data_IF_311430796395
#
_entry.id   IF_311430796395
#
_cell.length_a   1.000
_cell.length_b   1.000
_cell.length_c   1.000
_cell.angle_alpha   90.00
_cell.angle_beta   90.00
_cell.angle_gamma   90.00
#
_symmetry.space_group_name_H-M   'P 1'
#
loop_
_entity.id
_entity.type
_entity.pdbx_description
1 polymer ?
#
# COMPACT_ATOMS: atom_id res chain seq x y z
N UNK A 1 -4.86 24.40 1.60
CA UNK A 1 -5.36 22.91 0.98
C UNK A 1 -5.56 22.69 2.79
N UNK A 2 -6.70 21.83 3.56
CA UNK A 2 -6.53 21.29 4.41
C UNK A 2 -5.67 19.86 4.78
N UNK A 3 -5.63 19.79 6.02
CA UNK A 3 -4.80 18.30 5.96
C UNK A 3 -5.56 17.08 6.00
N UNK A 4 -7.06 17.42 6.61
CA UNK A 4 -7.97 16.33 6.60
C UNK A 4 -8.43 15.53 5.58
N UNK A 5 -8.18 16.34 3.98
CA UNK A 5 -8.71 15.69 2.82
C UNK A 5 -7.40 14.79 2.81
N UNK A 6 -6.44 14.92 3.24
CA UNK A 6 -4.83 14.32 2.66
C UNK A 6 -4.80 12.95 3.49
N UNK A 7 -5.49 13.24 4.81
CA UNK A 7 -4.96 11.84 5.73
C UNK A 7 -6.86 10.82 5.41
N UNK A 8 -7.75 11.81 4.96
CA UNK A 8 -8.51 11.06 3.99
C UNK A 8 -8.68 10.32 2.68
N UNK A 9 -7.67 10.88 1.96
CA UNK A 9 -6.87 9.96 0.70
C UNK A 9 -6.18 9.07 1.29
N UNK A 10 -4.97 9.33 1.78
CA UNK A 10 -4.49 8.18 1.97
C UNK A 10 -4.41 7.11 2.76
N UNK A 11 -5.50 7.17 3.70
CA UNK A 11 -6.34 6.04 4.34
C UNK A 11 -7.13 5.42 3.53
N UNK A 12 -7.85 6.35 2.39
CA UNK A 12 -8.46 5.51 1.43
C UNK A 12 -7.67 4.85 0.31
N UNK A 13 -6.57 5.12 0.00
CA UNK A 13 -5.24 4.54 -0.91
C UNK A 13 -5.21 2.97 0.02
N UNK A 14 -4.79 3.20 1.18
CA UNK A 14 -4.30 2.23 2.42
C UNK A 14 -5.63 1.04 2.47
N UNK A 15 -6.88 1.42 2.45
CA UNK A 15 -7.88 0.77 2.57
C UNK A 15 -8.03 -0.14 1.43
N UNK A 16 -8.15 0.51 0.47
CA UNK A 16 -8.31 -0.40 -1.09
C UNK A 16 -7.47 -1.53 -1.45
N UNK A 17 -5.46 -0.91 -1.20
CA UNK A 17 -4.65 -1.80 -0.92
C UNK A 17 -5.01 -3.03 -0.28
N UNK A 18 -5.23 -2.91 0.94
CA UNK A 18 -5.51 -3.98 1.75
C UNK A 18 -6.60 -5.02 1.30
N UNK A 19 -7.76 -4.38 0.51
CA UNK A 19 -9.07 -4.71 0.29
C UNK A 19 -8.49 -6.26 -0.84
N UNK A 20 -7.85 -4.99 -2.38
CA UNK A 20 -7.63 -6.09 -3.32
C UNK A 20 -6.48 -6.98 -2.99
N UNK A 21 -5.84 -7.07 -1.93
CA UNK A 21 -4.95 -7.84 -1.69
C UNK A 21 -5.87 -9.17 -1.05
N UNK A 22 -6.74 -8.87 0.20
CA UNK A 22 -7.46 -10.08 0.55
C UNK A 22 -8.87 -10.46 -0.06
N UNK A 23 -8.87 -9.95 -1.59
CA UNK A 23 -9.99 -10.29 -2.56
C UNK A 23 -9.28 -11.14 -3.23
N UNK A 24 -7.60 -11.54 -3.09
CA UNK A 24 -6.88 -12.57 -3.87
C UNK A 24 -6.90 -13.67 -3.09
N UNK A 25 -6.94 -13.38 -2.10
CA UNK A 25 -6.26 -14.80 -1.00
C UNK A 25 -7.53 -16.34 -1.63
N UNK A 26 -8.70 -16.38 -1.79
CA UNK A 26 -9.54 -17.27 -2.38
C UNK A 26 -8.76 -17.98 -3.30
N UNK A 27 -8.16 -17.42 -4.42
CA UNK A 27 -7.57 -17.70 -5.56
C UNK A 27 -5.99 -18.76 -5.15
N UNK A 28 -5.62 -18.74 -3.84
CA UNK A 28 -4.49 -19.51 -3.19
C UNK A 28 -5.57 -21.22 -3.76
N UNK A 29 -6.63 -21.25 -3.22
CA UNK A 29 -7.30 -22.57 -2.77
C UNK A 29 -7.17 -23.52 -4.15
N UNK A 30 -7.22 -22.30 -5.59
CA UNK A 30 -7.28 -23.03 -6.65
C UNK A 30 -5.77 -23.38 -7.34
N UNK A 31 -4.62 -22.71 -6.80
CA UNK A 31 -3.24 -23.58 -6.67
C UNK A 31 -2.76 -25.23 -6.33
N UNK A 32 -3.45 -25.16 -5.49
CA UNK A 32 -3.74 -27.01 -4.86
C UNK A 32 -4.26 -27.95 -6.01
N UNK A 33 -5.10 -27.25 -6.71
CA UNK A 33 -5.88 -27.85 -7.70
C UNK A 33 -4.69 -28.80 -8.84
N UNK A 34 -4.87 -30.18 -9.15
CA UNK A 34 -4.16 -30.56 -10.49
C UNK A 34 -4.86 -30.04 -11.91
N UNK A 35 -5.81 -29.46 -11.90
CA UNK A 35 -6.30 -28.94 -12.92
C UNK A 35 -5.08 -27.33 -13.54
N UNK A 36 -4.40 -27.66 -14.39
CA UNK A 36 -3.77 -26.55 -14.76
C UNK A 36 -4.49 -25.11 -15.45
N UNK A 37 -5.38 -25.14 -15.92
CA UNK A 37 -6.60 -24.68 -16.72
C UNK A 37 -6.98 -23.18 -15.41
N UNK A 38 -7.50 -24.02 -14.12
CA UNK A 38 -8.05 -23.10 -13.03
C UNK A 38 -6.49 -22.78 -12.33
N UNK A 39 -5.42 -23.41 -12.37
CA UNK A 39 -4.01 -22.60 -11.66
C UNK A 39 -3.68 -21.46 -12.68
N UNK A 40 -4.05 -22.04 -13.90
CA UNK A 40 -3.29 -20.41 -14.75
C UNK A 40 -4.40 -19.26 -14.56
N UNK A 41 -5.46 -19.65 -14.52
CA UNK A 41 -6.63 -18.57 -13.93
C UNK A 41 -6.44 -17.73 -12.51
N UNK A 42 -5.87 -18.58 -11.80
CA UNK A 42 -5.39 -18.36 -10.06
C UNK A 42 -4.17 -17.40 -10.20
N UNK A 43 -3.41 -17.83 -11.40
CA UNK A 43 -2.02 -16.70 -11.40
C UNK A 43 -2.71 -15.58 -11.97
N UNK A 44 -3.39 -15.59 -12.87
CA UNK A 44 -3.97 -14.17 -13.66
C UNK A 44 -4.69 -13.00 -12.64
N UNK A 45 -5.48 -14.11 -11.03
CA UNK A 45 -6.14 -13.34 -10.43
C UNK A 45 -4.78 -12.77 -9.79
N UNK A 46 -3.49 -13.54 -9.52
CA UNK A 46 -2.52 -12.35 -8.57
C UNK A 46 -1.90 -11.19 -9.29
N UNK A 47 -1.76 -11.34 -10.41
CA UNK A 47 -0.68 -10.80 -11.79
C UNK A 47 -2.27 -9.36 -12.05
N UNK A 48 -2.94 -9.34 -11.91
CA UNK A 48 -4.15 -8.12 -12.07
C UNK A 48 -4.47 -7.52 -10.34
N UNK A 49 -4.26 -8.68 -9.05
CA UNK A 49 -4.07 -7.90 -8.05
C UNK A 49 -2.96 -7.04 -7.79
N UNK A 50 -1.74 -7.14 -8.66
CA UNK A 50 -0.62 -6.69 -8.25
C UNK A 50 -0.60 -5.12 -9.49
N UNK A 51 -1.24 -5.96 -10.47
CA UNK A 51 -1.25 -3.93 -11.06
C UNK A 51 -2.51 -3.13 -10.19
N UNK A 52 -3.48 -3.61 -9.17
CA UNK A 52 -3.86 -2.79 -9.10
C UNK A 52 -3.69 -2.24 -7.57
N UNK A 53 -2.75 -2.93 -6.92
CA UNK A 53 -1.87 -2.61 -5.67
C UNK A 53 -0.80 -1.59 -6.40
N UNK A 54 -0.34 -1.37 -7.41
CA UNK A 54 0.71 -0.99 -7.86
C UNK A 54 -0.04 0.30 -8.04
N UNK A 55 -1.53 0.50 -8.77
CA UNK A 55 -2.42 1.87 -8.74
C UNK A 55 -2.55 2.50 -7.89
N UNK A 56 -3.03 1.92 -6.11
CA UNK A 56 -2.88 2.07 -4.70
C UNK A 56 -1.30 2.87 -4.64
N UNK A 57 -0.52 2.24 -4.86
CA UNK A 57 0.80 2.48 -4.61
C UNK A 57 1.06 3.92 -5.19
N UNK A 58 0.48 4.14 -6.69
CA UNK A 58 0.91 5.32 -7.48
C UNK A 58 0.14 6.44 -7.36
N UNK A 59 -1.06 6.53 -6.72
CA UNK A 59 -1.90 7.23 -6.24
C UNK A 59 -1.64 7.93 -4.87
N UNK A 60 -0.47 7.19 -3.84
CA UNK A 60 -0.33 7.65 -3.04
C UNK A 60 0.37 8.39 -3.40
N UNK A 61 1.82 8.07 -4.16
CA UNK A 61 3.44 9.10 -4.51
C UNK A 61 2.49 10.07 -5.27
N UNK A 62 1.34 10.35 -5.95
CA UNK A 62 0.99 11.40 -6.51
C UNK A 62 0.71 12.22 -5.48
N UNK A 63 -0.13 11.96 -4.17
CA UNK A 63 -0.69 12.77 -2.77
C UNK A 63 0.62 12.87 -1.90
N UNK A 64 2.02 12.53 -2.04
CA UNK A 64 3.10 13.01 -1.58
C UNK A 64 3.80 14.46 -2.64
N UNK A 65 3.18 14.16 -3.69
CA UNK A 65 4.03 15.33 -4.77
C UNK A 65 3.01 16.67 -4.49
N UNK A 66 1.47 16.07 -4.50
CA UNK A 66 0.63 17.11 -4.52
C UNK A 66 0.60 18.07 -3.10
N UNK A 67 1.34 17.45 -1.85
CA UNK A 67 1.59 17.98 -0.61
C UNK A 67 2.93 18.69 -1.12
N UNK A 68 3.76 18.36 -1.72
CA UNK A 68 5.27 18.89 -1.66
C UNK A 68 5.27 19.90 -2.72
N UNK A 69 3.96 20.63 -3.87
CA UNK A 69 4.06 21.14 -4.33
C UNK A 69 2.86 22.55 -3.62
N UNK A 70 2.38 22.22 -2.79
CA UNK A 70 1.21 23.31 -1.72
C UNK A 70 2.68 23.57 -0.75
N UNK A 71 3.28 22.49 0.16
CA UNK A 71 4.15 23.63 0.88
C UNK A 71 5.39 23.97 0.30
N UNK A 72 5.87 24.15 -0.83
CA UNK A 72 6.53 24.72 -1.72
C UNK A 72 5.59 25.85 -2.07
N UNK A 73 4.60 26.04 -2.21
CA UNK A 73 3.59 27.51 -2.91
C UNK A 73 3.54 27.91 -1.19
N UNK A 74 3.36 27.55 -0.01
CA UNK A 74 3.43 28.03 0.93
C UNK A 74 4.02 28.87 1.96
N UNK A 75 5.13 28.39 1.42
CA UNK A 75 6.55 28.81 1.80
C UNK A 75 6.63 30.43 1.79
N UNK A 76 5.81 31.24 2.66
CA UNK A 76 5.72 32.66 3.26
C UNK A 76 4.49 32.82 3.66
N UNK A 77 3.49 32.31 3.85
CA UNK A 77 2.10 32.54 3.92
C UNK A 77 1.15 31.66 5.63
N UNK A 78 2.38 31.06 6.52
CA UNK A 78 1.31 30.11 7.75
C UNK A 78 2.46 29.96 8.64
N UNK A 79 2.24 30.78 9.43
CA UNK A 79 2.38 30.74 11.04
C UNK A 79 1.99 29.22 11.51
N UNK A 80 2.54 28.39 12.06
CA UNK A 80 2.32 26.97 12.93
C UNK A 80 1.62 26.01 12.07
N UNK A 81 2.31 25.94 11.09
CA UNK A 81 1.83 24.38 9.91
C UNK A 81 3.25 24.07 9.66
N UNK A 82 3.95 22.69 9.85
CA UNK A 82 5.04 22.62 9.93
C UNK A 82 4.35 21.73 8.23
N UNK A 83 4.38 21.75 7.14
CA UNK A 83 4.28 20.99 6.06
C UNK A 83 5.47 19.87 5.92
N UNK A 84 6.50 20.01 6.09
CA UNK A 84 7.55 19.15 6.06
C UNK A 84 7.36 17.67 7.34
N UNK A 85 7.03 18.13 8.36
CA UNK A 85 6.75 17.28 8.86
C UNK A 85 5.40 15.65 8.18
N UNK A 86 4.21 17.15 8.09
CA UNK A 86 3.32 15.84 6.93
C UNK A 86 3.77 15.28 6.00
N UNK A 87 4.67 15.74 5.27
CA UNK A 87 5.51 14.84 3.87
C UNK A 87 6.35 14.19 4.14
N UNK A 88 7.18 14.11 5.68
CA UNK A 88 8.23 12.79 5.98
C UNK A 88 7.10 11.43 6.31
N UNK A 89 5.42 11.84 6.79
CA UNK A 89 4.54 10.79 7.26
C UNK A 89 4.24 10.36 6.62
N UNK A 90 3.93 10.94 5.35
CA UNK A 90 3.19 10.65 3.80
C UNK A 90 4.09 9.69 3.05
N UNK A 91 5.36 10.61 2.84
CA UNK A 91 6.37 9.78 2.22
C UNK A 91 6.43 8.39 3.13
N UNK A 92 6.64 8.05 4.03
CA UNK A 92 7.13 6.68 4.64
C UNK A 92 5.90 6.00 4.30
N UNK A 93 4.50 6.39 4.22
CA UNK A 93 3.81 5.24 3.95
C UNK A 93 3.59 4.63 2.38
N UNK A 94 4.00 5.24 1.81
CA UNK A 94 4.31 5.42 0.38
C UNK A 94 5.27 4.58 0.53
N UNK A 95 6.82 4.36 1.28
CA UNK A 95 8.06 3.53 0.87
C UNK A 95 7.19 2.34 1.81
N UNK A 96 6.46 1.87 2.79
CA UNK A 96 6.08 0.89 2.97
C UNK A 96 5.42 0.43 2.11
N UNK A 97 4.07 1.11 1.39
CA UNK A 97 3.34 0.11 0.75
C UNK A 97 4.24 -0.28 -0.76
N UNK A 98 5.23 0.38 -1.45
CA UNK A 98 6.30 -0.02 -2.63
C UNK A 98 7.01 -1.06 -1.76
N UNK A 99 7.41 -1.15 -0.68
CA UNK A 99 7.71 -2.66 0.26
C UNK A 99 6.89 -3.42 0.09
N UNK A 100 5.69 -3.69 0.32
CA UNK A 100 5.24 -4.25 0.08
C UNK A 100 4.98 -5.03 -0.93
N UNK A 101 4.24 -4.01 -1.96
CA UNK A 101 4.32 -4.58 -3.12
C UNK A 101 5.31 -5.54 -3.91
N UNK A 102 6.64 -4.83 -3.64
CA UNK A 102 7.74 -5.28 -4.16
C UNK A 102 7.71 -6.94 -3.17
N UNK A 103 7.54 -6.90 -2.09
CA UNK A 103 7.91 -8.87 -1.70
C UNK A 103 6.41 -9.45 -2.49
N UNK A 104 4.85 -8.79 -2.54
CA UNK A 104 4.14 -9.40 -3.34
C UNK A 104 4.90 -10.08 -4.69
N UNK A 105 5.04 -8.60 -5.68
CA UNK A 105 6.14 -9.38 -7.16
C UNK A 105 6.99 -10.23 -6.50
N UNK A 106 7.93 -10.26 -5.73
CA UNK A 106 8.87 -11.65 -5.49
C UNK A 106 8.39 -12.21 -4.75
N UNK A 107 7.55 -12.85 -4.44
CA UNK A 107 6.94 -13.72 -3.88
C UNK A 107 6.02 -14.56 -5.13
N UNK A 108 5.30 -13.48 -5.80
CA UNK A 108 4.77 -14.62 -7.40
C UNK A 108 5.90 -15.00 -8.36
N UNK A 109 7.07 -14.07 -8.61
CA UNK A 109 7.95 -14.37 -9.46
C UNK A 109 8.76 -15.86 -8.90
N UNK A 110 9.26 -15.90 -7.72
CA UNK A 110 9.64 -17.04 -6.70
C UNK A 110 8.98 -17.95 -7.19
N UNK A 111 7.30 -18.05 -6.82
CA UNK A 111 6.38 -19.24 -7.25
C UNK A 111 6.50 -19.45 -8.44
N UNK A 112 6.47 -18.99 -9.46
CA UNK A 112 6.46 -18.96 -10.96
C UNK A 112 7.76 -19.49 -11.84
N UNK A 113 8.81 -19.14 -10.88
CA UNK A 113 10.19 -19.64 -10.89
C UNK A 113 10.31 -20.76 -10.30
N UNK A 114 9.60 -21.72 -10.01
CA UNK A 114 9.72 -22.76 -8.91
C UNK A 114 10.70 -22.32 -7.64
N UNK A 115 11.09 -21.74 -7.37
CA UNK A 115 12.05 -21.28 -6.55
C UNK A 115 11.59 -21.64 -5.05
N UNK A 116 9.95 -21.23 -4.95
CA UNK A 116 9.42 -21.61 -3.36
C UNK A 116 8.45 -22.36 -3.91
N UNK A 117 7.74 -23.34 -2.56
CA UNK A 117 7.26 -24.01 -3.23
C UNK A 117 5.45 -23.22 -2.78
N UNK A 118 4.16 -23.61 -2.82
CA UNK A 118 2.86 -23.26 -2.83
C UNK A 118 2.77 -22.78 -1.11
N UNK A 119 3.16 -23.79 -0.44
CA UNK A 119 2.84 -23.46 0.81
C UNK A 119 3.59 -22.19 1.51
N UNK A 120 4.65 -21.89 0.89
CA UNK A 120 5.84 -20.45 1.17
C UNK A 120 4.96 -19.62 0.53
N UNK A 121 4.48 -19.99 -0.85
CA UNK A 121 3.92 -18.43 -1.71
C UNK A 121 3.00 -18.43 -0.82
N UNK A 122 1.73 -18.89 -0.40
CA UNK A 122 0.89 -19.04 0.22
C UNK A 122 1.00 -17.72 1.58
N UNK A 123 2.24 -18.64 2.23
CA UNK A 123 2.66 -17.65 3.71
C UNK A 123 2.82 -15.76 3.12
N UNK A 124 3.57 -16.14 2.19
CA UNK A 124 4.24 -14.77 1.83
C UNK A 124 3.29 -14.03 1.11
N UNK A 125 2.03 -14.18 0.66
CA UNK A 125 1.33 -13.59 0.13
C UNK A 125 -0.14 -13.18 0.83
N UNK A 126 -0.20 -13.85 2.11
CA UNK A 126 -1.07 -13.60 3.25
C UNK A 126 -0.66 -12.55 4.13
N UNK A 127 0.59 -12.78 4.22
CA UNK A 127 1.56 -11.90 5.49
C UNK A 127 1.15 -10.49 5.04
N UNK A 128 0.49 -9.59 6.11
CA UNK A 128 0.51 -8.31 6.11
C UNK A 128 1.19 -7.72 7.10
N UNK A 129 1.50 -8.55 8.02
CA UNK A 129 1.87 -7.94 9.32
C UNK A 129 2.56 -6.98 9.08
N UNK A 130 3.59 -6.36 8.00
CA UNK A 130 4.54 -4.79 8.45
C UNK A 130 3.12 -3.57 7.82
N UNK A 131 2.40 -3.93 7.15
CA UNK A 131 1.80 -3.19 6.61
C UNK A 131 0.66 -2.45 7.38
N UNK A 132 -0.02 -3.58 8.28
CA UNK A 132 -1.05 -3.11 9.19
C UNK A 132 -0.01 -2.77 10.40
N UNK A 133 1.21 -3.49 11.22
CA UNK A 133 1.55 -2.42 11.90
C UNK A 133 1.96 -0.93 11.38
N UNK A 134 2.40 -1.21 10.45
CA UNK A 134 2.98 0.51 9.92
C UNK A 134 1.67 1.27 9.59
N UNK A 135 1.07 1.25 8.74
CA UNK A 135 -0.63 1.88 8.55
C UNK A 135 -1.43 2.35 9.86
N UNK A 136 -1.15 1.62 11.29
CA UNK A 136 -1.57 2.30 12.54
C UNK A 136 -1.05 3.44 13.11
N UNK A 137 0.41 2.86 13.31
CA UNK A 137 1.65 3.92 13.64
C UNK A 137 1.30 5.09 12.74
N UNK A 138 1.39 5.51 11.28
CA UNK A 138 1.34 6.26 10.40
C UNK A 138 -0.06 7.38 10.84
N UNK A 139 -1.09 6.45 11.16
CA UNK A 139 -2.54 7.20 10.83
C UNK A 139 -2.17 7.49 12.70
N UNK A 140 -1.70 7.05 13.28
CA UNK A 140 -1.61 7.39 15.14
C UNK A 140 -1.17 9.24 15.30
N UNK A 141 -0.13 8.88 13.98
CA UNK A 141 1.41 10.02 13.84
C UNK A 141 0.01 10.89 13.37
N UNK A 142 -0.44 10.98 11.86
CA UNK A 142 -1.35 11.88 11.39
C UNK A 142 -2.59 12.24 12.29
N UNK A 143 -3.21 11.79 12.81
CA UNK A 143 -3.96 11.78 13.57
C UNK A 143 -3.81 12.66 15.28
N UNK A 144 -2.41 12.63 15.39
CA UNK A 144 -2.11 13.54 16.72
C UNK A 144 -1.61 15.00 15.97
N UNK A 145 -0.72 14.80 14.89
CA UNK A 145 -0.52 15.85 13.94
C UNK A 145 -2.21 17.08 13.94
N UNK A 146 -2.55 16.39 13.46
CA UNK A 146 -3.94 17.25 13.47
C UNK A 146 -4.99 17.98 14.41
N UNK A 147 -4.66 17.13 15.74
CA UNK A 147 -5.13 17.16 17.02
C UNK A 147 -4.05 18.40 17.43
N UNK A 148 -2.91 18.50 17.36
CA UNK A 148 -1.85 19.60 17.63
C UNK A 148 -2.25 20.93 16.58
N UNK A 149 -2.68 21.00 15.74
CA UNK A 149 -2.87 21.50 14.74
C UNK A 149 -4.60 22.46 15.16
N UNK A 150 -5.45 22.01 16.13
CA UNK A 150 -6.93 22.40 16.49
C UNK A 150 -6.84 23.04 17.45
#
# INVERSE_FOLDING_TARGET
MSLLPLVSHADGCASSFQTHLRESFPALSALYTQDARVAEAALDIFRETLAKLQKDVDDLAELVYRVDAWTSEARGMSVGQDPQQALQHVGGLVDMYQTELLNKREALADFTCEEINLSEFEKRWKDTSEIEAGKKQTMDDLADMLASFG
#
